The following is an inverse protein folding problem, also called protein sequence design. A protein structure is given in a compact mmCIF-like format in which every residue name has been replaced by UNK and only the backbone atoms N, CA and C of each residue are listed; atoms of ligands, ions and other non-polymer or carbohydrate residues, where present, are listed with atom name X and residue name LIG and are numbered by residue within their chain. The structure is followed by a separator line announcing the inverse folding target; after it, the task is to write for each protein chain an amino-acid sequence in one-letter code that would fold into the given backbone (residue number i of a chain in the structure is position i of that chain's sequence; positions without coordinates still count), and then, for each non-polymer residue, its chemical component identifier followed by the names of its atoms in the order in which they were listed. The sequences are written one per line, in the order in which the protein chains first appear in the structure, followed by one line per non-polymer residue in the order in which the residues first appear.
data_IF_973802563191
#
_entry.id   IF_973802563191
#
_cell.length_a   1.000
_cell.length_b   1.000
_cell.length_c   1.000
_cell.angle_alpha   90.00
_cell.angle_beta   90.00
_cell.angle_gamma   90.00
#
_symmetry.space_group_name_H-M   'P 1'
#
loop_
_entity.id
_entity.type
_entity.pdbx_description
1 polymer ?
#
# COMPACT_ATOMS: atom_id res chain seq x y z
N UNK A 1 1.93 13.99 0.87
CA UNK A 1 0.86 13.51 -0.15
C UNK A 1 1.46 12.91 -0.76
N UNK A 2 0.77 11.61 -1.18
CA UNK A 2 0.67 10.35 -2.55
C UNK A 2 0.91 10.59 -3.55
N UNK A 3 2.10 10.50 -4.02
CA UNK A 3 1.63 10.67 -5.84
C UNK A 3 0.92 10.04 -6.81
N UNK A 4 0.65 10.25 -7.77
CA UNK A 4 -0.39 9.61 -8.73
C UNK A 4 0.27 8.50 -9.33
N UNK A 5 1.54 7.99 -8.91
CA UNK A 5 2.04 6.94 -9.18
C UNK A 5 1.66 5.95 -8.32
N UNK A 6 1.81 6.50 -6.79
CA UNK A 6 1.74 6.03 -5.55
C UNK A 6 0.26 5.32 -6.10
N UNK A 7 -0.78 6.12 -6.06
CA UNK A 7 -2.16 6.08 -5.93
C UNK A 7 -2.28 4.90 -7.00
N UNK A 8 -2.07 5.23 -8.36
CA UNK A 8 -2.33 3.78 -9.23
C UNK A 8 -1.56 2.56 -8.98
N UNK A 9 -0.34 2.22 -8.14
CA UNK A 9 -0.06 1.51 -7.35
C UNK A 9 -1.14 0.74 -6.21
N UNK A 10 -1.39 1.63 -5.50
CA UNK A 10 -2.00 1.39 -3.91
C UNK A 10 -3.62 0.74 -4.35
N UNK A 11 -4.34 0.95 -5.51
CA UNK A 11 -5.23 1.19 -5.96
C UNK A 11 -5.26 -0.39 -6.76
N UNK A 12 -3.91 -0.89 -7.26
CA UNK A 12 -3.76 -2.37 -7.88
C UNK A 12 -3.63 -3.30 -6.67
N UNK A 13 -2.31 -2.92 -5.76
CA UNK A 13 -2.32 -3.93 -4.43
C UNK A 13 -4.25 -3.67 -3.23
N UNK A 14 -4.54 -2.42 -3.23
CA UNK A 14 -5.84 -2.40 -2.50
C UNK A 14 -7.10 -3.57 -3.17
N UNK A 15 -6.81 -3.63 -4.87
CA UNK A 15 -8.09 -4.22 -5.30
C UNK A 15 -7.86 -6.16 -5.06
N UNK A 16 -6.10 -6.14 -5.16
CA UNK A 16 -5.95 -7.56 -4.94
C UNK A 16 -5.99 -8.08 -3.34
N UNK A 17 -5.62 -6.73 -2.51
CA UNK A 17 -5.81 -7.62 -1.05
C UNK A 17 -7.62 -7.71 -1.03
N UNK A 18 -8.32 -6.44 -1.12
CA UNK A 18 -9.64 -6.81 -0.64
C UNK A 18 -10.40 -7.84 -1.78
N UNK A 19 -10.61 -7.52 -3.11
CA UNK A 19 -11.22 -8.09 -3.88
C UNK A 19 -10.85 -9.43 -4.34
N UNK A 20 -9.60 -9.94 -4.13
CA UNK A 20 -8.82 -11.09 -4.81
C UNK A 20 -8.76 -12.35 -3.70
N UNK A 21 -8.29 -11.52 -2.08
CA UNK A 21 -7.21 -12.40 -1.67
C UNK A 21 -8.06 -11.93 -0.11
N UNK A 22 -9.28 -11.42 0.20
CA UNK A 22 -10.44 -11.23 1.27
C UNK A 22 -9.59 -11.25 2.80
N UNK A 23 -8.42 -9.56 1.98
CA UNK A 23 -7.90 -9.50 3.27
C UNK A 23 -8.07 -8.14 3.80
N UNK A 24 -7.97 -7.81 5.09
CA UNK A 24 -8.28 -6.09 5.66
C UNK A 24 -7.44 -5.92 5.43
N UNK A 25 -7.32 -4.37 5.18
CA UNK A 25 -6.38 -3.18 5.17
C UNK A 25 -6.59 -2.74 6.58
N UNK A 26 -5.21 -2.63 6.90
CA UNK A 26 -5.70 -1.83 8.57
C UNK A 26 -4.63 -0.39 8.77
N UNK A 27 -3.73 -0.22 7.86
CA UNK A 27 -3.13 1.37 7.46
C UNK A 27 -2.68 1.25 6.11
N UNK A 28 -3.06 2.90 5.87
CA UNK A 28 -2.27 3.17 4.80
C UNK A 28 -1.97 4.80 4.83
N UNK A 29 -0.53 4.69 4.75
CA UNK A 29 0.08 6.39 5.30
C UNK A 29 1.33 6.24 4.26
N UNK A 30 1.75 7.65 4.59
CA UNK A 30 2.99 8.05 3.84
C UNK A 30 3.97 8.44 4.47
N UNK A 31 4.62 7.80 4.39
CA UNK A 31 5.57 8.61 5.81
C UNK A 31 6.81 9.55 5.47
N UNK A 32 6.73 10.66 5.94
CA UNK A 32 7.09 12.21 5.71
C UNK A 32 8.75 12.37 5.67
N UNK A 33 9.46 11.45 5.66
CA UNK A 33 10.48 11.55 6.16
C UNK A 33 11.20 10.78 4.15
N UNK A 34 10.80 9.74 3.93
CA UNK A 34 10.82 8.97 2.64
C UNK A 34 10.01 9.03 2.03
N UNK A 35 8.71 9.68 2.06
CA UNK A 35 7.94 9.43 1.12
C UNK A 35 7.17 8.34 0.29
N UNK A 36 8.05 7.29 0.91
CA UNK A 36 7.14 6.06 0.69
C UNK A 36 5.85 5.95 1.46
N UNK A 37 4.58 5.14 0.45
CA UNK A 37 3.57 4.65 0.78
C UNK A 37 3.51 2.99 0.95
N UNK A 38 3.23 2.84 2.66
CA UNK A 38 3.43 1.66 3.25
C UNK A 38 1.44 1.53 3.16
N UNK A 39 1.51 0.37 3.33
CA UNK A 39 -0.23 -0.45 3.32
C UNK A 39 0.69 -1.74 4.39
N UNK A 40 -0.52 -1.84 5.16
CA UNK A 40 -0.11 -2.83 6.62
C UNK A 40 -2.03 -3.37 6.21
N UNK A 41 -1.61 -5.02 5.83
CA UNK A 41 -2.79 -6.24 5.98
C UNK A 41 -2.81 -7.64 6.60
N UNK A 42 -3.63 -8.23 6.11
CA UNK A 42 -4.13 -9.23 6.40
C UNK A 42 -4.45 -9.33 8.06
N UNK A 43 -4.67 -10.95 7.92
CA UNK A 43 -5.22 -11.39 9.44
C UNK A 43 -4.10 -11.51 9.79
N UNK A 44 -3.72 -10.74 11.24
CA UNK A 44 -2.82 -10.56 12.05
C UNK A 44 -1.73 -9.79 11.53
N UNK A 45 -2.00 -8.93 10.52
CA UNK A 45 -0.60 -7.57 9.81
C UNK A 45 0.17 -8.04 9.42
N UNK A 46 0.38 -9.34 8.47
CA UNK A 46 1.52 -10.01 8.31
C UNK A 46 1.87 -9.44 6.93
N UNK A 47 1.16 -8.61 6.35
CA UNK A 47 1.29 -8.19 5.10
C UNK A 47 2.00 -6.93 4.75
N UNK A 48 2.91 -6.39 4.18
CA UNK A 48 3.65 -5.35 4.09
C UNK A 48 3.76 -5.22 2.91
N UNK A 49 3.24 -3.47 2.30
CA UNK A 49 3.94 -3.23 1.03
C UNK A 49 4.23 -1.73 1.37
N UNK A 50 5.25 -1.22 0.81
CA UNK A 50 6.45 -0.17 0.87
C UNK A 50 6.17 0.84 -1.24
N UNK A 51 5.76 1.95 -0.84
CA UNK A 51 5.25 2.07 -2.33
C UNK A 51 6.38 2.87 -2.21
N UNK A 52 7.29 3.25 -3.53
CA UNK A 52 8.01 4.34 -4.00
C UNK A 52 7.58 5.29 -4.36
N UNK A 53 8.00 7.01 -4.07
CA UNK A 53 7.32 8.09 -4.97
C UNK A 53 6.50 7.57 -6.84
N UNK A 54 7.94 7.01 -6.89
CA UNK A 54 7.63 6.87 -8.72
C UNK A 54 7.07 5.06 -8.69
N UNK A 55 6.44 4.49 -7.85
CA UNK A 55 5.42 3.81 -7.38
C UNK A 55 6.01 2.60 -8.22
N UNK A 56 7.06 1.89 -7.54
CA UNK A 56 7.75 0.81 -7.33
C UNK A 56 6.93 0.15 -5.99
N UNK A 57 7.28 -1.12 -6.14
CA UNK A 57 6.73 -2.03 -4.89
C UNK A 57 7.89 -2.57 -4.19
N UNK A 58 8.27 -1.88 -2.81
CA UNK A 58 9.83 -2.74 -2.02
C UNK A 58 8.81 -3.56 -1.01
#
# INVERSE_FOLDING_TARGET
MPTDMQLKCLYRIGYQLTYVMFQPIHLICVDDRTQNLFILAGNNEKIEFEVTPDGEVL
#
